data_IF_655667953175
#
_entry.id   IF_655667953175
#
_cell.length_a   1.000
_cell.length_b   1.000
_cell.length_c   1.000
_cell.angle_alpha   90.00
_cell.angle_beta   90.00
_cell.angle_gamma   90.00
#
_symmetry.space_group_name_H-M   'P 1'
#
loop_
_entity.id
_entity.type
_entity.pdbx_description
1 polymer ?
#
# COMPACT_ATOMS: atom_id res chain seq x y z
N UNK A 1 -10.12 -12.54 -23.37
CA UNK A 1 -11.27 -11.45 -22.65
C UNK A 1 -10.48 -10.49 -21.77
N UNK A 2 -10.07 -11.38 -20.45
CA UNK A 2 -9.53 -10.09 -19.66
C UNK A 2 -8.88 -9.06 -19.67
N UNK A 3 -7.36 -9.84 -20.43
CA UNK A 3 -6.42 -9.21 -20.76
C UNK A 3 -6.44 -8.30 -22.09
N UNK A 4 -7.44 -8.80 -22.70
CA UNK A 4 -7.91 -7.65 -24.08
C UNK A 4 -8.62 -6.39 -23.89
N UNK A 5 -9.80 -6.55 -22.81
CA UNK A 5 -10.37 -5.60 -22.16
C UNK A 5 -9.27 -4.40 -21.37
N UNK A 6 -8.94 -4.97 -20.38
CA UNK A 6 -7.36 -4.52 -19.98
C UNK A 6 -6.73 -3.40 -20.74
N UNK A 7 -5.98 -4.60 -22.00
CA UNK A 7 -5.26 -3.59 -22.89
C UNK A 7 -5.97 -2.47 -23.66
N UNK A 8 -7.10 -2.91 -24.07
CA UNK A 8 -8.10 -1.80 -24.38
C UNK A 8 -8.65 -0.34 -23.53
N UNK A 9 -8.52 -0.62 -22.32
CA UNK A 9 -8.96 0.25 -21.53
C UNK A 9 -7.82 1.11 -21.00
N UNK A 10 -6.54 0.56 -20.96
CA UNK A 10 -5.35 1.31 -20.91
C UNK A 10 -5.10 2.28 -21.84
N UNK A 11 -4.99 1.62 -23.53
CA UNK A 11 -5.04 2.53 -24.62
C UNK A 11 -6.03 3.55 -24.33
N UNK A 12 -7.59 3.48 -23.96
CA UNK A 12 -8.35 4.75 -24.44
C UNK A 12 -8.30 5.22 -22.89
N UNK A 13 -7.58 5.02 -21.99
CA UNK A 13 -7.30 5.60 -20.79
C UNK A 13 -8.79 6.23 -19.67
N UNK A 14 -9.26 4.92 -19.82
CA UNK A 14 -10.56 4.78 -19.35
C UNK A 14 -9.97 3.91 -17.41
N UNK A 15 -8.81 3.93 -17.49
CA UNK A 15 -8.36 3.22 -15.92
C UNK A 15 -7.64 3.96 -15.44
N UNK A 16 -8.15 4.99 -14.36
CA UNK A 16 -8.00 5.94 -13.69
C UNK A 16 -6.40 5.24 -13.01
N UNK A 17 -5.13 6.35 -13.30
CA UNK A 17 -3.77 6.06 -13.13
C UNK A 17 -3.38 5.29 -11.75
N UNK A 18 -4.36 6.57 -10.51
CA UNK A 18 -3.95 6.49 -9.67
C UNK A 18 -5.21 5.05 -8.42
N UNK A 19 -5.82 3.94 -9.41
CA UNK A 19 -6.09 3.22 -8.93
C UNK A 19 -4.98 1.91 -9.05
N UNK A 20 -4.68 1.61 -7.79
CA UNK A 20 -3.83 0.05 -7.56
C UNK A 20 -4.37 -1.10 -7.50
N UNK A 21 -5.41 -1.47 -7.02
CA UNK A 21 -5.80 -2.55 -7.36
C UNK A 21 -6.12 -3.13 -9.01
N UNK A 22 -6.13 -4.64 -8.73
CA UNK A 22 -6.19 -5.57 -9.46
C UNK A 22 -5.53 -5.29 -11.35
N UNK A 23 -3.84 -4.32 -10.90
CA UNK A 23 -3.31 -3.70 -12.34
C UNK A 23 -1.81 -4.54 -11.95
N UNK A 24 -1.63 -4.96 -13.02
CA UNK A 24 -0.48 -5.09 -13.16
C UNK A 24 1.11 -4.00 -12.91
N UNK A 25 1.71 -4.70 -12.22
CA UNK A 25 3.17 -3.83 -11.24
C UNK A 25 2.52 -2.72 -10.08
N UNK A 26 1.48 -3.10 -9.94
CA UNK A 26 0.48 -2.28 -8.96
C UNK A 26 0.88 -3.44 -7.31
N UNK A 27 0.20 -2.15 -6.30
CA UNK A 27 -0.29 -3.14 -5.36
C UNK A 27 -0.04 -1.97 -4.32
N UNK A 28 -0.50 -2.72 -2.87
CA UNK A 28 -0.51 -2.38 -1.57
C UNK A 28 0.45 -1.62 -1.17
N UNK A 29 1.71 -1.51 -1.28
CA UNK A 29 2.96 -1.13 -1.10
C UNK A 29 2.96 -0.01 -1.98
N UNK A 30 2.91 0.01 -3.65
CA UNK A 30 2.79 0.71 -4.56
C UNK A 30 1.89 2.41 -4.66
N UNK A 31 0.83 2.22 -3.62
CA UNK A 31 0.02 2.81 -3.43
C UNK A 31 0.11 3.70 -2.07
N UNK A 32 0.95 2.73 -1.06
CA UNK A 32 1.28 3.08 0.29
C UNK A 32 2.56 4.65 0.11
N UNK A 33 3.46 4.11 -0.74
CA UNK A 33 4.27 4.89 -1.23
C UNK A 33 4.31 6.27 -1.64
N UNK A 34 2.94 5.83 -2.60
CA UNK A 34 2.56 7.31 -3.42
C UNK A 34 2.17 8.42 -2.34
N UNK A 35 1.23 7.87 -1.12
CA UNK A 35 0.48 8.59 -0.25
C UNK A 35 1.76 8.85 1.04
N UNK A 36 2.53 8.14 1.58
CA UNK A 36 3.53 8.82 2.41
C UNK A 36 4.12 9.44 1.92
N UNK A 37 4.69 9.39 0.73
CA UNK A 37 5.74 10.32 -0.29
C UNK A 37 4.88 12.17 0.02
N UNK A 38 3.90 11.90 -0.46
CA UNK A 38 3.39 13.04 -0.30
C UNK A 38 2.94 13.93 1.79
N UNK A 39 3.04 13.02 1.77
CA UNK A 39 2.71 13.02 3.29
C UNK A 39 4.34 13.39 4.20
N UNK A 40 5.11 13.09 3.61
CA UNK A 40 6.45 13.23 4.43
C UNK A 40 6.76 14.80 3.61
N UNK A 41 6.36 15.06 2.39
CA UNK A 41 6.72 16.19 1.86
C UNK A 41 5.90 17.44 2.58
N UNK A 42 4.33 16.98 2.76
CA UNK A 42 3.77 18.02 3.80
C UNK A 42 4.14 18.44 5.13
N UNK A 43 5.13 17.28 5.45
CA UNK A 43 5.65 17.64 7.05
C UNK A 43 6.93 17.95 6.43
N UNK A 44 7.64 18.03 5.78
CA UNK A 44 8.44 19.26 5.42
C UNK A 44 8.48 20.37 5.26
N UNK A 45 7.40 20.84 4.77
CA UNK A 45 6.57 22.01 4.76
C UNK A 45 6.30 22.58 5.59
N UNK A 46 5.87 21.50 7.16
CA UNK A 46 5.08 22.15 8.42
C UNK A 46 4.21 22.35 8.27
N UNK A 47 3.18 21.60 7.46
CA UNK A 47 1.80 21.70 6.56
C UNK A 47 1.51 20.09 7.71
N UNK A 48 0.14 20.24 8.02
CA UNK A 48 -1.16 19.35 8.65
C UNK A 48 -1.37 18.21 7.27
N UNK A 49 -1.59 17.19 7.23
CA UNK A 49 -1.97 16.11 6.06
C UNK A 49 -3.55 15.54 7.18
N UNK A 50 -4.62 16.27 6.49
CA UNK A 50 -6.03 15.29 6.48
C UNK A 50 -6.01 14.03 5.69
N UNK A 51 -5.71 13.08 6.45
CA UNK A 51 -5.76 11.45 5.36
C UNK A 51 -7.50 11.15 6.06
N UNK A 52 -8.58 11.37 5.07
CA UNK A 52 -9.49 10.27 4.78
C UNK A 52 -9.93 8.76 4.28
N UNK A 53 -10.16 8.17 5.04
CA UNK A 53 -10.30 7.02 4.56
C UNK A 53 -11.72 6.61 4.18
N UNK A 54 -12.08 6.33 2.91
CA UNK A 54 -13.60 5.68 2.85
C UNK A 54 -14.01 4.25 2.37
N UNK A 55 -15.12 4.14 3.19
CA UNK A 55 -15.26 2.73 3.72
C UNK A 55 -16.89 2.25 2.61
N UNK A 56 -16.73 1.33 1.82
CA UNK A 56 -18.39 0.91 0.83
C UNK A 56 -18.59 -0.63 1.37
N UNK A 57 -19.98 -0.61 2.06
CA UNK A 57 -20.63 -1.67 2.40
C UNK A 57 -21.17 -2.53 1.35
N UNK A 58 -20.34 -3.39 1.08
CA UNK A 58 -20.54 -4.63 0.38
C UNK A 58 -20.52 -4.21 -1.27
N UNK A 59 -19.23 -3.86 -1.37
CA UNK A 59 -18.97 -2.51 -2.16
C UNK A 59 -19.09 -3.99 -4.03
N UNK A 60 -18.84 -4.99 -4.09
CA UNK A 60 -18.89 -5.69 -5.44
C UNK A 60 -20.17 -6.39 -5.40
N UNK A 61 -20.84 -6.25 -3.96
CA UNK A 61 -22.56 -7.20 -4.15
C UNK A 61 -23.43 -6.32 -4.45
N UNK A 62 -23.04 -4.68 -4.60
CA UNK A 62 -23.82 -3.93 -5.01
C UNK A 62 -23.55 -3.57 -5.88
N UNK A 63 -22.72 -4.00 -6.88
CA UNK A 63 -21.68 -3.53 -8.39
C UNK A 63 -23.68 -3.72 -9.73
N UNK A 64 -23.80 -2.62 -9.44
CA UNK A 64 -24.98 -2.64 -10.27
C UNK A 64 -24.89 -3.23 -12.01
N UNK A 65 -25.30 -4.33 -12.49
CA UNK A 65 -25.25 -4.36 -14.08
C UNK A 65 -25.22 -3.72 -15.24
N UNK A 66 -26.83 -2.91 -14.87
CA UNK A 66 -26.80 -2.11 -15.67
C UNK A 66 -25.91 -0.72 -16.03
N UNK A 67 -25.24 -0.24 -14.66
CA UNK A 67 -24.17 0.83 -14.97
C UNK A 67 -23.10 0.29 -15.65
N UNK A 68 -22.77 -1.05 -15.18
CA UNK A 68 -21.12 -1.54 -15.79
C UNK A 68 -21.66 -1.55 -17.20
N UNK A 69 -22.61 -2.12 -17.81
CA UNK A 69 -22.66 -2.15 -19.16
C UNK A 69 -22.70 -0.70 -19.64
N UNK A 70 -23.40 0.03 -19.06
CA UNK A 70 -23.40 1.80 -19.78
C UNK A 70 -22.12 2.48 -19.55
N UNK A 71 -21.18 1.77 -18.86
CA UNK A 71 -19.64 2.74 -18.65
C UNK A 71 -18.98 1.76 -19.59
N UNK A 72 -18.83 0.82 -20.00
CA UNK A 72 -18.52 0.27 -20.64
C UNK A 72 -19.09 0.26 -22.03
N UNK A 73 -20.34 0.66 -22.83
CA UNK A 73 -20.25 0.95 -23.90
C UNK A 73 -20.08 2.94 -23.82
N UNK A 74 -19.64 3.40 -22.61
CA UNK A 74 -19.09 4.84 -23.11
C UNK A 74 -17.63 5.07 -23.44
N UNK A 75 -17.06 3.89 -22.51
CA UNK A 75 -15.76 3.36 -23.21
C UNK A 75 -15.86 2.86 -24.85
N UNK A 76 -16.92 2.99 -25.11
CA UNK A 76 -16.48 2.21 -26.64
C UNK A 76 -16.33 0.74 -26.89
N UNK A 77 -17.21 0.22 -26.13
CA UNK A 77 -16.95 -1.91 -26.26
C UNK A 77 -18.52 -1.72 -27.37
N UNK A 78 -18.24 -2.55 -28.27
CA UNK A 78 -18.95 -2.84 -29.14
C UNK A 78 -20.01 -3.51 -28.69
N UNK A 79 -21.44 -3.76 -29.26
CA UNK A 79 -22.74 -4.52 -29.06
C UNK A 79 -22.41 -6.36 -28.93
N UNK A 80 -21.67 -6.79 -29.47
CA UNK A 80 -21.18 -8.45 -29.20
C UNK A 80 -20.61 -8.76 -28.05
N UNK A 81 -19.52 -7.11 -27.95
CA UNK A 81 -18.45 -7.48 -26.07
C UNK A 81 -19.89 -6.94 -25.39
N UNK A 82 -20.55 -6.35 -25.50
CA UNK A 82 -21.47 -5.65 -24.47
C UNK A 82 -23.05 -7.05 -23.94
N UNK A 83 -22.99 -7.74 -25.14
CA UNK A 83 -23.56 -9.23 -25.02
C UNK A 83 -23.65 -10.04 -24.56
N UNK A 84 -22.16 -10.41 -24.96
CA UNK A 84 -21.19 -11.43 -23.79
C UNK A 84 -21.06 -10.84 -22.34
N UNK A 85 -20.69 -9.60 -22.12
CA UNK A 85 -21.14 -9.12 -20.72
C UNK A 85 -21.76 -9.02 -19.82
N UNK A 86 -23.17 -8.78 -20.72
CA UNK A 86 -24.33 -8.81 -19.74
C UNK A 86 -24.40 -10.41 -19.41
N UNK A 87 -24.58 -11.73 -20.64
CA UNK A 87 -25.06 -12.54 -20.62
C UNK A 87 -24.16 -13.10 -19.29
N UNK A 88 -23.06 -13.05 -19.21
CA UNK A 88 -22.26 -13.33 -17.85
C UNK A 88 -22.75 -12.66 -16.23
N UNK A 89 -23.12 -11.60 -16.83
CA UNK A 89 -23.71 -10.94 -15.53
C UNK A 89 -25.12 -11.74 -15.31
N UNK A 90 -25.64 -12.43 -16.12
CA UNK A 90 -27.35 -12.23 -15.75
C UNK A 90 -27.47 -13.85 -15.90
N UNK A 91 -28.74 -14.15 -15.15
CA UNK A 91 -29.33 -15.70 -15.27
C UNK A 91 -28.56 -16.33 -14.00
N UNK A 92 -27.77 -15.64 -12.97
CA UNK A 92 -27.45 -15.95 -12.09
C UNK A 92 -28.55 -15.87 -10.95
N UNK A 93 -27.77 -17.06 -9.93
CA UNK A 93 -28.90 -17.54 -8.82
C UNK A 93 -27.48 -18.75 -7.62
N UNK A 94 -27.96 -17.98 -6.46
CA UNK A 94 -27.35 -18.31 -5.01
C UNK A 94 -28.38 -19.11 -4.30
N UNK A 95 -27.24 -20.41 -3.60
CA UNK A 95 -27.99 -20.56 -2.50
C UNK A 95 -27.05 -20.43 -1.29
N UNK A 96 -27.36 -20.49 -0.03
CA UNK A 96 -26.53 -21.18 0.81
C UNK A 96 -26.71 -22.43 1.64
N UNK A 97 -25.01 -22.88 2.10
CA UNK A 97 -25.13 -24.26 2.45
C UNK A 97 -24.67 -24.22 4.00
N UNK A 98 -25.45 -24.51 4.56
CA UNK A 98 -24.37 -24.66 6.39
C UNK A 98 -25.13 -25.96 6.98
N UNK A 99 -24.00 -27.04 7.30
CA UNK A 99 -24.11 -28.03 7.90
C UNK A 99 -24.87 -28.99 7.34
N UNK A 100 -24.98 -29.02 6.04
CA UNK A 100 -25.87 -29.92 5.29
C UNK A 100 -27.54 -29.69 5.00
N UNK A 101 -27.61 -27.90 5.80
CA UNK A 101 -28.72 -27.56 5.25
C UNK A 101 -28.82 -26.43 4.04
N UNK A 102 -29.98 -26.30 3.25
CA UNK A 102 -29.73 -25.64 2.30
C UNK A 102 -30.87 -24.52 2.00
N UNK A 103 -30.27 -23.21 1.85
CA UNK A 103 -31.69 -22.31 2.09
C UNK A 103 -32.18 -23.08 0.19
N UNK A 104 -33.34 -21.54 0.31
CA UNK A 104 -33.85 -21.76 -1.24
C UNK A 104 -32.52 -20.95 -2.52
N UNK A 105 -32.71 -21.14 -4.08
CA UNK A 105 -32.22 -20.70 -4.66
C UNK A 105 -33.10 -19.43 -5.17
N UNK A 106 -31.69 -18.64 -4.75
CA UNK A 106 -32.05 -16.56 -4.99
C UNK A 106 -31.60 -15.97 -6.51
N UNK A 107 -32.20 -15.29 -7.17
CA UNK A 107 -31.60 -14.58 -8.31
C UNK A 107 -30.48 -13.92 -7.67
N UNK A 108 -29.61 -13.70 -8.27
CA UNK A 108 -28.24 -12.57 -8.35
C UNK A 108 -28.39 -11.25 -9.24
N UNK A 109 -29.39 -10.39 -8.77
CA UNK A 109 -29.74 -9.21 -9.54
C UNK A 109 -28.46 -7.77 -9.41
N UNK A 110 -27.58 -7.98 -9.06
CA UNK A 110 -26.39 -7.03 -8.77
C UNK A 110 -25.39 -7.54 -8.17
N UNK A 111 -24.13 -7.17 -8.02
CA UNK A 111 -22.62 -8.10 -8.16
C UNK A 111 -22.19 -8.31 -8.82
N UNK A 112 -21.00 -8.10 -8.91
CA UNK A 112 -19.79 -9.38 -9.85
C UNK A 112 -19.31 -10.12 -8.76
N UNK A 113 -19.45 -11.99 -9.60
CA UNK A 113 -19.31 -13.16 -9.00
C UNK A 113 -17.57 -12.62 -8.13
N UNK A 114 -17.60 -12.82 -6.98
CA UNK A 114 -16.25 -12.78 -6.34
C UNK A 114 -15.56 -14.28 -6.44
N UNK A 115 -14.34 -14.16 -6.64
CA UNK A 115 -13.21 -15.13 -7.02
C UNK A 115 -13.15 -15.19 -8.66
N UNK A 116 -13.83 -14.49 -9.70
CA UNK A 116 -14.03 -14.50 -10.47
C UNK A 116 -12.54 -13.61 -11.33
N UNK A 117 -12.01 -13.52 -12.43
CA UNK A 117 -11.53 -12.65 -13.00
C UNK A 117 -11.76 -11.59 -13.76
N UNK A 118 -12.93 -11.90 -14.14
CA UNK A 118 -13.49 -10.43 -14.24
C UNK A 118 -14.12 -9.54 -13.46
N UNK A 119 -14.64 -10.22 -12.45
CA UNK A 119 -15.49 -9.27 -11.41
C UNK A 119 -14.72 -8.14 -10.65
N UNK A 120 -13.60 -8.29 -10.46
CA UNK A 120 -12.51 -7.15 -10.14
C UNK A 120 -12.25 -6.28 -11.11
N UNK A 121 -12.56 -6.39 -12.31
CA UNK A 121 -12.55 -5.08 -13.39
C UNK A 121 -13.44 -4.86 -13.62
N UNK A 122 -14.76 -5.80 -13.77
CA UNK A 122 -15.95 -4.78 -14.08
C UNK A 122 -15.76 -4.07 -12.42
N UNK A 123 -15.97 -4.24 -11.53
CA UNK A 123 -16.05 -3.30 -10.34
C UNK A 123 -15.28 -1.97 -10.53
N UNK A 124 -13.90 -1.90 -10.93
CA UNK A 124 -13.15 -0.70 -11.45
C UNK A 124 -13.51 -0.09 -12.27
N UNK A 125 -14.20 -0.71 -13.36
CA UNK A 125 -14.88 0.02 -14.63
C UNK A 125 -16.33 1.16 -13.56
N UNK A 126 -16.51 0.47 -13.44
CA UNK A 126 -17.82 1.29 -12.05
C UNK A 126 -17.46 2.07 -11.48
N UNK A 127 -16.46 2.38 -10.77
CA UNK A 127 -16.05 3.44 -10.06
C UNK A 127 -14.73 4.19 -10.68
N UNK A 128 -14.66 3.78 -11.89
CA UNK A 128 -13.68 4.26 -12.65
C UNK A 128 -13.55 5.76 -12.98
N UNK A 129 -15.14 6.76 -12.91
CA UNK A 129 -15.20 8.30 -12.86
C UNK A 129 -15.41 8.39 -11.79
N UNK A 130 -14.90 7.94 -10.34
CA UNK A 130 -14.80 8.76 -8.89
C UNK A 130 -13.84 10.34 -9.08
N UNK A 131 -12.63 9.99 -9.77
CA UNK A 131 -11.85 11.01 -9.97
C UNK A 131 -12.33 12.22 -10.24
N UNK A 132 -13.32 11.96 -11.01
CA UNK A 132 -13.55 13.90 -11.82
C UNK A 132 -14.73 14.20 -10.50
N UNK A 133 -15.20 13.43 -9.98
CA UNK A 133 -15.70 14.49 -8.63
C UNK A 133 -15.14 14.92 -7.15
N UNK A 134 -13.48 14.18 -7.63
CA UNK A 134 -12.89 14.43 -6.54
C UNK A 134 -11.75 15.71 -7.02
N UNK A 135 -12.38 17.10 -7.12
CA UNK A 135 -11.50 18.12 -6.88
C UNK A 135 -10.30 19.02 -6.36
N UNK A 136 -10.54 18.81 -4.94
CA UNK A 136 -9.71 19.77 -4.15
C UNK A 136 -8.78 18.98 -3.49
N UNK A 137 -8.74 17.59 -3.70
CA UNK A 137 -8.30 16.56 -2.62
C UNK A 137 -6.99 16.24 -3.82
N UNK A 138 -5.88 15.65 -2.77
CA UNK A 138 -5.09 14.42 -3.79
C UNK A 138 -6.00 12.79 -3.57
N UNK A 139 -6.03 12.28 -3.88
CA UNK A 139 -6.93 11.02 -3.81
C UNK A 139 -5.76 9.55 -4.29
N UNK A 140 -5.88 8.23 -3.66
CA UNK A 140 -5.48 6.79 -4.27
C UNK A 140 -6.55 6.28 -4.16
N UNK A 141 -6.90 5.05 -5.03
CA UNK A 141 -8.00 3.86 -5.05
C UNK A 141 -6.96 2.92 -5.33
N UNK A 142 -7.77 1.73 -4.06
CA UNK A 142 -7.38 0.09 -4.03
C UNK A 142 -8.57 -0.59 -4.03
N UNK A 143 -9.29 -0.71 -4.80
CA UNK A 143 -10.39 -0.95 -4.91
C UNK A 143 -11.45 -0.83 -4.99
N UNK A 144 -12.06 -1.06 -4.02
CA UNK A 144 -13.28 0.00 -3.11
C UNK A 144 -12.60 0.98 -1.61
N UNK A 145 -11.57 0.72 -1.39
CA UNK A 145 -10.50 1.70 -0.47
C UNK A 145 -10.37 2.76 -0.66
N UNK A 146 -10.42 3.78 -0.57
CA UNK A 146 -10.62 4.94 -1.40
C UNK A 146 -9.93 6.23 -0.18
N UNK A 147 -8.81 6.55 -0.67
CA UNK A 147 -7.80 7.05 -0.04
C UNK A 147 -7.64 8.80 -0.37
N UNK A 148 -8.30 9.56 0.58
CA UNK A 148 -8.52 11.28 0.21
C UNK A 148 -7.24 11.74 1.12
N UNK A 149 -6.47 12.71 0.72
CA UNK A 149 -5.68 13.41 1.65
C UNK A 149 -5.29 14.83 1.24
N UNK A 150 -5.53 15.74 2.13
CA UNK A 150 -5.15 16.87 1.77
C UNK A 150 -4.23 17.94 2.55
N UNK A 151 -3.84 18.56 2.57
CA UNK A 151 -2.07 19.35 2.84
C UNK A 151 -2.35 20.72 3.38
N UNK A 152 -1.95 21.09 4.53
CA UNK A 152 -2.26 22.91 4.45
C UNK A 152 -1.61 23.50 5.69
N UNK A 153 -1.50 24.41 6.07
CA UNK A 153 -0.93 25.16 7.23
C UNK A 153 -1.96 24.94 8.35
N UNK A 154 -1.46 24.87 9.45
CA UNK A 154 -2.71 24.76 11.20
C UNK A 154 -3.27 25.72 11.22
N UNK A 155 -2.94 26.89 10.49
CA UNK A 155 -4.08 28.62 10.63
C UNK A 155 -5.55 28.18 9.36
N UNK A 156 -5.07 27.26 8.09
CA UNK A 156 -6.37 26.56 7.24
C UNK A 156 -6.87 25.35 7.72
N UNK A 157 -7.06 25.24 8.48
CA UNK A 157 -7.51 23.53 9.35
C UNK A 157 -8.74 23.50 8.69
N UNK A 158 -9.64 24.59 9.57
CA UNK A 158 -11.05 24.52 9.22
C UNK A 158 -11.66 24.76 7.61
N UNK A 159 -10.83 25.94 7.20
CA UNK A 159 -10.79 25.82 5.58
C UNK A 159 -10.58 25.06 4.84
N UNK A 160 -9.79 24.06 4.97
CA UNK A 160 -9.36 22.14 4.44
C UNK A 160 -10.41 21.67 4.58
N UNK A 161 -11.34 21.70 6.00
CA UNK A 161 -12.14 20.72 6.22
C UNK A 161 -13.75 20.75 5.30
N UNK A 162 -13.66 22.57 4.90
CA UNK A 162 -15.22 22.70 3.92
C UNK A 162 -14.13 22.19 2.82
N UNK A 163 -13.30 22.06 2.24
CA UNK A 163 -12.83 21.31 0.84
C UNK A 163 -13.26 19.62 1.23
N UNK A 164 -12.73 19.50 2.07
CA UNK A 164 -12.76 17.78 2.54
C UNK A 164 -14.61 17.75 2.31
N UNK A 165 -15.21 18.50 3.12
CA UNK A 165 -16.75 17.95 3.23
C UNK A 165 -17.28 18.53 1.74
N UNK A 166 -16.89 19.19 0.65
CA UNK A 166 -17.14 19.63 -0.53
C UNK A 166 -17.34 18.45 -1.32
N UNK A 167 -16.27 17.52 -1.19
CA UNK A 167 -15.66 16.60 -1.97
C UNK A 167 -15.91 15.17 -1.36
N UNK A 168 -16.47 14.99 -0.15
CA UNK A 168 -17.63 13.99 0.66
C UNK A 168 -18.65 13.76 -0.09
N UNK A 169 -19.28 15.52 -0.36
CA UNK A 169 -20.29 15.62 -0.61
C UNK A 169 -20.55 14.88 -2.31
N UNK A 170 -19.79 15.49 -3.08
CA UNK A 170 -19.98 14.95 -4.39
C UNK A 170 -19.23 13.33 -4.77
N UNK A 171 -18.78 12.81 -3.72
CA UNK A 171 -18.38 11.42 -3.78
C UNK A 171 -19.65 10.54 -2.83
N UNK A 172 -20.33 11.28 -2.24
CA UNK A 172 -21.63 10.74 -1.76
C UNK A 172 -22.79 10.66 -3.01
N UNK A 173 -22.51 11.94 -3.52
CA UNK A 173 -23.94 11.79 -4.68
C UNK A 173 -23.97 11.07 -5.83
N UNK A 174 -22.31 11.10 -6.23
CA UNK A 174 -21.73 9.95 -6.90
C UNK A 174 -21.88 8.64 -6.21
N UNK A 175 -21.65 8.01 -5.42
CA UNK A 175 -22.14 6.74 -4.71
C UNK A 175 -23.42 6.47 -4.95
N UNK A 176 -24.29 7.46 -4.58
CA UNK A 176 -25.91 7.48 -5.04
C UNK A 176 -26.06 6.65 -6.19
N UNK A 177 -25.81 7.35 -7.48
CA UNK A 177 -25.67 7.50 -8.55
C UNK A 177 -25.37 6.11 -8.84
N UNK A 178 -24.06 5.47 -8.43
CA UNK A 178 -23.51 4.48 -8.69
C UNK A 178 -24.07 3.04 -7.68
N UNK A 179 -24.94 3.22 -6.99
CA UNK A 179 -25.71 2.21 -6.74
C UNK A 179 -25.05 1.80 -5.41
N UNK A 180 -23.96 2.46 -4.85
CA UNK A 180 -22.84 2.29 -4.00
C UNK A 180 -23.24 2.88 -2.80
N UNK A 181 -23.18 2.02 -1.59
CA UNK A 181 -23.59 2.53 -0.36
C UNK A 181 -22.41 2.50 0.90
N UNK A 182 -21.76 4.42 0.93
CA UNK A 182 -20.39 4.92 1.98
C UNK A 182 -21.11 4.17 3.12
N UNK A 183 -19.95 3.90 3.99
CA UNK A 183 -20.41 3.32 5.31
C UNK A 183 -19.90 4.47 6.37
N UNK A 184 -20.32 5.58 6.67
CA UNK A 184 -19.65 6.39 7.33
C UNK A 184 -19.46 6.00 8.87
N UNK A 185 -19.97 4.97 9.82
CA UNK A 185 -19.19 4.54 10.77
C UNK A 185 -17.94 3.37 10.58
N UNK A 186 -17.66 3.11 9.74
CA UNK A 186 -16.46 2.73 9.44
C UNK A 186 -15.12 3.28 8.61
N UNK A 187 -15.58 4.66 7.93
CA UNK A 187 -15.37 5.95 7.67
C UNK A 187 -14.42 6.56 8.65
N UNK A 188 -13.16 7.15 8.83
CA UNK A 188 -12.13 7.18 9.23
C UNK A 188 -11.15 8.33 8.42
N UNK A 189 -10.83 9.48 9.48
CA UNK A 189 -10.20 10.43 9.41
C UNK A 189 -8.49 10.71 10.38
N UNK A 190 -7.38 10.90 9.87
CA UNK A 190 -6.20 10.98 10.61
C UNK A 190 -6.13 12.34 10.09
N UNK A 191 -5.67 13.80 11.04
CA UNK A 191 -4.73 14.38 11.05
C UNK A 191 -3.29 14.27 11.70
N UNK A 192 -2.21 14.16 10.43
CA UNK A 192 -1.08 13.74 10.56
C UNK A 192 0.29 15.09 10.17
N UNK A 193 0.96 15.33 11.25
CA UNK A 193 1.70 16.73 11.38
C UNK A 193 2.70 16.31 12.36
N UNK A 194 3.48 17.48 12.34
CA UNK A 194 4.60 17.34 13.82
C UNK A 194 3.89 17.54 14.35
N UNK A 195 4.50 16.98 15.93
CA UNK A 195 4.23 17.34 17.21
C UNK A 195 4.05 18.32 17.63
N UNK A 196 4.61 19.90 17.16
CA UNK A 196 4.37 21.25 17.34
C UNK A 196 2.81 21.67 16.54
N UNK A 197 2.78 21.18 15.21
CA UNK A 197 1.65 21.63 14.01
C UNK A 197 0.60 20.89 15.54
N UNK A 198 0.81 19.36 15.49
CA UNK A 198 -0.35 18.89 16.49
C UNK A 198 -0.79 19.37 18.16
N UNK A 199 0.41 20.33 18.40
CA UNK A 199 -0.31 20.56 19.75
C UNK A 199 -1.15 21.85 19.71
N UNK A 200 -0.71 22.78 18.42
CA UNK A 200 -1.20 24.14 17.93
C UNK A 200 -2.62 23.79 17.47
N UNK A 201 -2.93 22.96 16.96
CA UNK A 201 -3.80 22.34 16.23
C UNK A 201 -5.17 22.15 17.40
N UNK A 202 -4.75 21.84 18.54
CA UNK A 202 -5.33 21.23 19.61
C UNK A 202 -5.83 22.55 20.39
N UNK A 203 -5.36 23.63 20.30
CA UNK A 203 -5.72 24.65 21.02
C UNK A 203 -6.77 25.31 19.97
N UNK A 204 -7.24 25.38 18.66
CA UNK A 204 -8.27 25.30 17.84
C UNK A 204 -8.95 24.00 17.70
N UNK A 205 -10.59 24.60 18.14
CA UNK A 205 -11.59 23.66 17.71
C UNK A 205 -11.81 23.19 15.99
N UNK A 206 -11.84 21.67 15.54
CA UNK A 206 -11.68 21.62 14.10
C UNK A 206 -13.12 21.56 14.02
N UNK A 207 -13.44 22.00 12.95
CA UNK A 207 -15.00 21.55 12.21
C UNK A 207 -15.33 20.35 11.91
N UNK A 208 -16.81 19.42 11.98
CA UNK A 208 -16.95 18.30 11.42
C UNK A 208 -16.55 17.90 10.21
N UNK A 209 -16.24 16.61 9.89
CA UNK A 209 -15.41 16.07 8.62
C UNK A 209 -16.99 15.61 8.42
N UNK A 210 -17.59 15.75 7.44
CA UNK A 210 -19.87 14.66 7.18
C UNK A 210 -19.05 14.11 6.01
N UNK A 211 -19.93 12.85 6.51
CA UNK A 211 -20.49 12.00 5.19
C UNK A 211 -22.08 12.12 4.98
N UNK A 212 -22.68 12.84 4.23
CA UNK A 212 -24.17 13.24 4.35
C UNK A 212 -24.42 13.51 5.84
N UNK A 213 -25.48 13.04 6.32
CA UNK A 213 -25.71 13.42 7.23
C UNK A 213 -25.01 13.17 8.75
N UNK A 214 -23.80 12.26 8.45
CA UNK A 214 -22.98 11.43 9.49
C UNK A 214 -21.72 12.37 9.65
N UNK A 215 -21.32 12.25 11.05
CA UNK A 215 -20.01 12.39 10.88
C UNK A 215 -19.07 11.32 10.92
N UNK A 216 -18.07 11.52 10.35
CA UNK A 216 -16.42 10.79 10.31
C UNK A 216 -15.69 11.17 11.35
N UNK A 217 -15.57 10.00 12.42
CA UNK A 217 -14.90 10.14 13.65
C UNK A 217 -12.90 10.37 13.47
N UNK A 218 -12.61 11.46 14.01
CA UNK A 218 -11.45 11.49 13.65
C UNK A 218 -10.65 10.27 14.92
N UNK A 219 -9.38 9.97 14.42
CA UNK A 219 -8.69 8.66 14.94
C UNK A 219 -7.35 9.27 15.27
N UNK A 220 -6.74 8.63 16.06
CA UNK A 220 -4.92 8.97 16.16
C UNK A 220 -4.21 7.81 15.78
N UNK A 221 -5.00 6.67 15.44
CA UNK A 221 -4.39 5.74 14.46
C UNK A 221 -5.08 5.22 13.52
N UNK A 222 -4.87 4.66 12.25
CA UNK A 222 -6.20 4.02 10.99
C UNK A 222 -5.07 3.17 10.55
N UNK A 223 -5.98 2.21 10.34
CA UNK A 223 -5.64 1.16 9.12
C UNK A 223 -5.62 1.46 7.81
N UNK A 224 -4.44 1.55 7.27
CA UNK A 224 -4.37 2.23 5.60
C UNK A 224 -3.91 0.80 5.42
N UNK A 225 -4.39 0.17 4.01
CA UNK A 225 -3.93 -0.79 3.62
C UNK A 225 -3.38 -1.74 3.83
N UNK A 226 -3.74 -2.16 5.20
CA UNK A 226 -3.04 -3.03 6.33
C UNK A 226 -2.44 -2.79 7.41
N UNK A 227 -0.99 -1.49 6.76
CA UNK A 227 -0.14 -0.83 7.61
C UNK A 227 -1.02 0.09 8.85
N UNK A 228 -0.69 0.48 10.14
CA UNK A 228 -1.47 1.46 10.81
C UNK A 228 -0.46 2.49 11.02
N UNK A 229 -0.89 3.80 10.63
CA UNK A 229 -0.41 5.01 10.58
C UNK A 229 -0.89 5.94 11.87
N UNK A 230 0.09 6.44 12.64
CA UNK A 230 -0.25 7.46 13.82
C UNK A 230 0.01 8.96 12.99
N UNK A 231 -0.42 10.10 14.02
CA UNK A 231 -0.22 11.23 13.89
C UNK A 231 0.99 11.64 13.42
N UNK A 232 1.91 11.33 14.22
CA UNK A 232 3.57 11.20 13.40
C UNK A 232 4.27 10.47 12.93
N UNK A 233 3.96 9.71 12.00
CA UNK A 233 4.19 8.72 11.39
C UNK A 233 5.33 7.67 12.34
N UNK A 234 5.33 7.65 13.26
CA UNK A 234 5.96 6.83 14.38
C UNK A 234 6.51 5.52 13.85
N UNK A 235 5.10 5.10 13.47
CA UNK A 235 5.45 3.69 13.13
C UNK A 235 5.56 3.04 14.59
N UNK A 236 5.26 3.45 15.68
CA UNK A 236 5.62 3.03 16.84
C UNK A 236 4.30 2.13 17.10
N UNK A 237 3.30 2.49 16.86
CA UNK A 237 1.96 1.66 16.90
C UNK A 237 2.01 0.41 16.60
N UNK A 238 2.34 0.59 14.63
CA UNK A 238 2.52 -0.42 13.94
C UNK A 238 3.23 -1.60 14.66
N UNK A 239 4.47 -1.24 14.55
CA UNK A 239 5.77 -2.03 14.96
C UNK A 239 5.33 -2.97 16.03
N UNK A 240 4.64 -2.30 17.24
CA UNK A 240 4.30 -3.13 18.70
C UNK A 240 2.85 -4.21 17.74
N UNK A 241 2.22 -3.65 17.30
CA UNK A 241 1.19 -4.36 16.90
C UNK A 241 1.81 -5.95 15.94
N UNK A 242 2.43 -5.21 14.98
CA UNK A 242 2.90 -6.83 14.06
C UNK A 242 4.28 -7.61 14.99
N UNK A 243 5.03 -6.59 16.14
CA UNK A 243 6.01 -8.13 17.32
C UNK A 243 5.06 -8.54 18.18
N UNK A 244 4.10 -7.80 18.44
CA UNK A 244 3.04 -8.96 19.33
C UNK A 244 1.82 -9.71 18.57
N UNK A 245 2.06 -9.69 17.97
CA UNK A 245 1.44 -11.37 16.72
C UNK A 245 2.62 -12.44 16.37
N UNK A 246 3.32 -11.72 16.24
CA UNK A 246 5.03 -12.53 15.72
C UNK A 246 5.37 -13.02 17.17
N UNK A 247 5.41 -12.49 18.13
CA UNK A 247 5.15 -13.41 19.49
C UNK A 247 3.96 -14.05 19.23
N UNK A 248 2.78 -14.10 19.81
CA UNK A 248 1.56 -15.15 19.69
C UNK A 248 2.17 -16.35 18.75
N UNK A 249 2.05 -16.16 17.56
CA UNK A 249 2.60 -17.02 16.87
C UNK A 249 3.81 -17.83 16.87
N UNK A 250 5.17 -17.19 17.46
CA UNK A 250 5.69 -17.98 17.92
C UNK A 250 5.77 -18.95 19.06
N UNK A 251 4.73 -18.53 20.10
CA UNK A 251 4.65 -19.01 21.54
C UNK A 251 3.55 -20.34 21.18
N UNK A 252 2.61 -20.46 19.75
CA UNK A 252 2.17 -22.06 19.44
C UNK A 252 3.02 -22.43 18.72
N UNK A 253 4.05 -22.16 17.96
CA UNK A 253 5.12 -23.31 17.09
C UNK A 253 6.04 -23.73 17.70
N UNK A 254 6.25 -22.82 19.21
CA UNK A 254 6.93 -23.42 20.06
C UNK A 254 6.81 -24.97 20.53
N UNK A 255 5.28 -25.08 20.59
CA UNK A 255 4.75 -26.32 21.62
C UNK A 255 5.03 -27.51 20.70
N UNK A 256 5.86 -27.23 19.83
CA UNK A 256 5.73 -28.40 18.72
C UNK A 256 7.40 -28.68 18.36
N UNK A 257 7.90 -27.77 19.32
CA UNK A 257 9.34 -27.80 18.81
C UNK A 257 10.34 -29.10 19.10
N UNK A 258 9.72 -30.29 19.51
CA UNK A 258 10.57 -31.56 19.77
C UNK A 258 9.82 -32.67 18.58
N UNK A 259 8.74 -32.13 18.28
CA UNK A 259 8.73 -32.78 16.67
C UNK A 259 8.65 -32.38 15.33
N UNK A 260 9.81 -31.57 15.21
CA UNK A 260 10.12 -30.52 14.00
C UNK A 260 11.66 -30.43 13.63
N UNK A 261 11.86 -30.75 12.44
CA UNK A 261 13.41 -30.72 12.06
C UNK A 261 13.32 -29.84 12.34
N UNK A 262 15.11 -28.86 11.96
CA UNK A 262 15.39 -27.93 12.58
C UNK A 262 15.13 -26.92 10.74
N UNK A 263 15.00 -27.74 9.59
CA UNK A 263 14.43 -26.80 8.35
C UNK A 263 13.35 -26.63 8.56
N UNK A 264 12.56 -27.54 8.80
CA UNK A 264 11.09 -27.22 9.09
C UNK A 264 10.61 -25.84 9.86
N UNK A 265 10.96 -26.15 11.25
CA UNK A 265 11.74 -24.90 12.46
C UNK A 265 11.76 -23.91 11.61
N UNK A 266 12.69 -23.49 10.53
CA UNK A 266 13.15 -22.47 10.19
C UNK A 266 12.24 -22.41 8.95
N UNK A 267 11.69 -22.89 7.95
CA UNK A 267 10.78 -22.76 6.92
C UNK A 267 9.10 -22.19 7.42
N UNK A 268 8.95 -22.62 8.93
CA UNK A 268 7.67 -22.13 9.22
C UNK A 268 7.74 -20.77 10.02
N UNK A 269 9.01 -20.59 10.60
CA UNK A 269 9.33 -19.38 11.14
C UNK A 269 9.10 -18.76 10.46
N UNK A 270 9.83 -18.76 9.00
CA UNK A 270 9.85 -17.69 7.77
C UNK A 270 8.59 -17.49 6.86
N UNK A 271 7.61 -18.34 7.06
CA UNK A 271 6.56 -17.86 6.12
C UNK A 271 5.16 -17.75 6.81
N UNK A 272 5.73 -18.14 8.69
CA UNK A 272 4.28 -17.84 9.10
C UNK A 272 4.69 -16.48 10.30
N UNK A 273 5.98 -16.53 10.53
CA UNK A 273 5.96 -15.96 11.80
C UNK A 273 7.00 -14.21 10.82
N UNK A 274 7.68 -14.82 10.05
CA UNK A 274 8.87 -13.15 9.73
C UNK A 274 8.10 -12.84 8.53
N UNK A 275 7.29 -13.39 7.78
CA UNK A 275 6.37 -13.23 7.30
C UNK A 275 5.62 -11.46 6.97
N UNK A 276 5.30 -11.49 7.99
CA UNK A 276 4.19 -10.35 8.67
C UNK A 276 5.43 -8.89 8.88
N UNK A 277 6.62 -9.24 8.89
CA UNK A 277 7.37 -7.92 8.75
C UNK A 277 8.05 -8.01 7.26
N UNK A 278 7.43 -8.07 6.50
CA UNK A 278 7.60 -8.37 4.69
C UNK A 278 6.87 -7.03 4.49
N UNK A 279 5.66 -7.34 4.92
CA UNK A 279 4.32 -6.64 4.00
C UNK A 279 4.68 -5.45 4.82
N UNK A 280 4.77 -4.59 3.67
CA UNK A 280 4.77 -2.93 3.56
C UNK A 280 6.04 -2.29 4.31
N UNK A 281 7.24 -3.50 4.51
CA UNK A 281 8.15 -2.86 5.53
C UNK A 281 8.81 -1.96 4.81
N UNK A 282 8.98 -2.05 3.52
CA UNK A 282 9.45 -0.87 2.26
C UNK A 282 8.91 0.57 3.11
N UNK A 283 7.64 0.92 3.29
CA UNK A 283 6.90 2.20 4.33
C UNK A 283 7.43 2.46 4.85
N UNK A 284 7.82 1.52 6.12
CA UNK A 284 8.51 1.62 7.18
C UNK A 284 9.80 2.26 7.42
N UNK A 285 10.22 3.49 5.94
CA UNK A 285 11.76 3.88 6.11
C UNK A 285 11.07 5.39 7.31
N UNK A 286 12.57 5.43 8.28
CA UNK A 286 12.71 6.09 8.95
C UNK A 286 12.04 5.30 10.73
N UNK A 287 11.94 4.51 10.79
CA UNK A 287 11.49 3.81 12.07
C UNK A 287 13.13 4.24 13.05
N UNK A 288 12.71 4.04 14.05
CA UNK A 288 14.13 4.51 15.00
C UNK A 288 14.88 2.95 15.45
N UNK A 289 16.02 3.19 15.49
CA UNK A 289 16.45 2.08 16.21
C UNK A 289 16.16 1.21 17.11
N UNK A 290 15.19 1.98 17.73
CA UNK A 290 15.16 0.87 18.76
C UNK A 290 13.86 -0.20 18.60
N UNK A 291 12.75 0.51 17.13
CA UNK A 291 12.19 -0.23 16.77
C UNK A 291 12.67 -1.22 15.93
N UNK A 292 13.83 -0.91 14.91
CA UNK A 292 14.50 -2.10 14.33
C UNK A 292 14.94 -2.76 14.89
N UNK A 293 15.50 -2.45 16.63
CA UNK A 293 15.88 -3.85 17.21
C UNK A 293 14.91 -4.45 18.03
N UNK A 294 13.54 -3.91 17.70
CA UNK A 294 12.36 -4.74 18.70
C UNK A 294 11.95 -5.97 17.28
N UNK A 295 12.19 -5.44 15.95
CA UNK A 295 11.87 -6.74 14.92
C UNK A 295 12.67 -7.29 15.02
N UNK A 296 14.25 -7.24 15.02
CA UNK A 296 15.44 -8.25 14.67
C UNK A 296 15.32 -9.14 15.66
N UNK A 297 14.83 -8.79 17.17
CA UNK A 297 15.06 -9.72 18.25
C UNK A 297 13.79 -10.67 17.97
N UNK A 298 12.64 -10.56 17.10
CA UNK A 298 11.57 -11.61 16.45
C UNK A 298 13.09 -12.72 16.05
N UNK A 299 13.57 -11.98 15.06
CA UNK A 299 14.09 -12.75 14.09
C UNK A 299 15.27 -13.96 14.67
N UNK A 300 15.94 -13.23 15.87
CA UNK A 300 16.55 -13.90 16.73
C UNK A 300 15.93 -14.80 17.64
N UNK A 301 14.89 -14.80 18.22
CA UNK A 301 14.70 -15.48 18.34
C UNK A 301 14.00 -17.04 17.92
N UNK A 302 13.79 -16.79 16.80
CA UNK A 302 12.93 -17.12 15.60
C UNK A 302 14.18 -18.38 15.25
N UNK A 303 15.31 -17.67 15.13
CA UNK A 303 16.74 -18.48 14.78
C UNK A 303 16.77 -19.29 15.82
N UNK A 304 16.84 -19.50 17.05
CA UNK A 304 17.02 -19.76 18.18
C UNK A 304 16.28 -21.17 18.30
N UNK A 305 14.69 -20.83 17.93
CA UNK A 305 14.10 -21.51 17.72
C UNK A 305 14.30 -22.82 16.95
N UNK A 306 14.85 -22.38 15.47
CA UNK A 306 14.75 -23.37 14.74
C UNK A 306 16.19 -24.21 14.35
N UNK A 307 17.19 -23.98 15.57
CA UNK A 307 18.50 -24.17 15.20
C UNK A 307 19.05 -24.57 16.58
N UNK A 308 17.89 -24.78 17.67
CA UNK A 308 18.36 -25.68 18.71
C UNK A 308 19.18 -24.51 19.53
N UNK A 309 19.46 -23.40 19.27
CA UNK A 309 20.24 -22.76 20.49
C UNK A 309 19.58 -22.07 21.71
N UNK A 310 20.16 -21.79 22.60
CA UNK A 310 20.22 -21.58 24.11
C UNK A 310 19.64 -20.02 24.13
N UNK A 311 19.14 -19.13 24.80
CA UNK A 311 18.47 -18.42 24.94
C UNK A 311 19.72 -16.74 25.02
N UNK A 312 21.30 -17.10 25.22
CA UNK A 312 22.31 -16.47 25.39
C UNK A 312 23.37 -16.85 24.45
N UNK A 313 22.97 -17.62 23.58
CA UNK A 313 24.07 -18.15 22.63
C UNK A 313 24.37 -17.11 21.59
N UNK A 314 25.44 -17.28 20.87
CA UNK A 314 25.49 -15.88 19.83
C UNK A 314 24.97 -16.95 18.58
N UNK A 315 23.95 -15.94 17.94
CA UNK A 315 23.56 -16.04 16.33
C UNK A 315 24.15 -15.86 15.24
N UNK A 316 25.28 -15.48 15.31
CA UNK A 316 26.00 -14.93 13.99
C UNK A 316 26.35 -16.02 13.30
N UNK A 317 27.33 -16.86 13.65
CA UNK A 317 27.47 -17.86 12.69
C UNK A 317 26.27 -18.46 12.34
N UNK A 318 25.48 -19.13 13.16
CA UNK A 318 24.72 -19.97 12.43
C UNK A 318 23.70 -19.16 11.63
N UNK A 319 23.28 -17.63 11.75
CA UNK A 319 22.60 -16.90 10.40
C UNK A 319 23.41 -17.20 9.40
N UNK A 320 25.18 -16.73 9.63
CA UNK A 320 25.86 -16.53 8.39
C UNK A 320 26.13 -17.89 8.04
N UNK A 321 25.98 -19.27 8.24
CA UNK A 321 26.33 -20.14 7.93
C UNK A 321 25.00 -20.23 7.03
N UNK A 322 23.93 -20.57 7.76
CA UNK A 322 22.64 -20.47 7.22
C UNK A 322 21.75 -19.46 5.68
N UNK A 323 22.76 -18.43 5.89
CA UNK A 323 22.91 -17.24 4.56
C UNK A 323 21.12 -16.32 5.05
N UNK A 324 21.19 -16.00 5.96
CA UNK A 324 19.71 -15.48 6.65
C UNK A 324 20.56 -14.07 6.84
N UNK A 325 19.48 -13.10 5.99
CA UNK A 325 20.09 -11.65 5.94
C UNK A 325 19.00 -11.35 7.20
N UNK A 326 19.59 -9.65 7.84
CA UNK A 326 19.22 -8.94 9.38
C UNK A 326 17.59 -8.85 8.67
N UNK A 327 16.73 -8.86 9.22
CA UNK A 327 16.05 -8.05 9.25
C UNK A 327 15.68 -6.33 8.37
N UNK A 328 16.76 -5.41 9.03
CA UNK A 328 17.28 -4.14 8.40
C UNK A 328 17.38 -4.19 6.66
N UNK A 329 18.58 -5.49 6.78
CA UNK A 329 19.33 -5.79 5.28
C UNK A 329 18.19 -6.64 4.02
N UNK A 330 17.10 -7.13 4.66
CA UNK A 330 15.58 -7.31 4.13
C UNK A 330 15.14 -6.67 3.58
N UNK A 331 14.38 -5.94 4.42
CA UNK A 331 14.33 -4.50 4.06
C UNK A 331 14.70 -3.66 3.03
N UNK A 332 15.69 -3.61 2.68
CA UNK A 332 16.45 -2.59 2.26
C UNK A 332 16.49 -3.59 0.63
N UNK A 333 16.89 -5.00 0.58
CA UNK A 333 16.62 -5.67 -0.22
C UNK A 333 15.35 -5.65 -0.75
N UNK A 334 13.90 -5.26 -0.07
CA UNK A 334 12.93 -5.01 -0.74
C UNK A 334 12.42 -3.52 -1.26
N UNK A 335 13.25 -2.58 -0.41
CA UNK A 335 13.50 -1.48 -1.25
C UNK A 335 14.23 -1.10 -2.51
N UNK A 336 15.24 -2.20 -2.54
CA UNK A 336 16.13 -1.59 -3.73
C UNK A 336 15.50 -2.38 -4.82
N UNK A 337 14.67 -3.66 -4.70
CA UNK A 337 13.97 -4.13 -5.93
C UNK A 337 12.58 -3.09 -6.34
N UNK A 338 12.35 -2.63 -5.18
CA UNK A 338 10.93 -1.63 -5.62
C UNK A 338 12.03 -0.47 -6.36
N UNK A 339 12.99 0.02 -6.52
CA UNK A 339 13.81 1.33 -6.92
C UNK A 339 14.08 0.88 -8.76
N UNK A 340 14.90 -0.60 -8.00
CA UNK A 340 15.40 -1.45 -9.77
C UNK A 340 13.68 -1.41 -10.46
N UNK A 341 12.87 -1.29 -10.05
CA UNK A 341 11.26 -1.64 -10.68
C UNK A 341 10.81 0.01 -11.43
N UNK A 342 11.23 0.96 -9.97
CA UNK A 342 10.97 2.05 -10.99
C UNK A 342 12.00 2.65 -12.11
N UNK A 343 13.60 2.23 -11.60
CA UNK A 343 14.34 2.92 -12.24
C UNK A 343 14.04 2.16 -13.96
N UNK A 344 13.83 0.96 -14.18
CA UNK A 344 13.28 0.23 -15.08
C UNK A 344 12.14 0.39 -15.89
N UNK A 345 11.38 1.77 -15.56
CA UNK A 345 9.44 2.13 -15.90
C UNK A 345 8.74 0.65 -15.52
N UNK A 346 9.20 -0.45 -14.94
CA UNK A 346 8.12 -1.65 -14.60
C UNK A 346 6.84 -1.33 -13.58
N UNK A 347 7.38 -0.37 -12.61
CA UNK A 347 6.77 0.12 -11.78
C UNK A 347 5.25 1.14 -12.11
N UNK A 348 4.55 1.31 -11.20
CA UNK A 348 3.67 2.20 -11.62
C UNK A 348 4.16 3.85 -12.12
N UNK A 349 3.50 4.38 -12.75
CA UNK A 349 3.65 5.75 -13.54
C UNK A 349 3.65 7.01 -12.54
N UNK A 350 2.96 6.91 -11.65
CA UNK A 350 2.99 7.89 -10.05
C UNK A 350 3.87 7.26 -9.99
N UNK A 351 4.62 6.69 -9.43
CA UNK A 351 6.09 6.56 -8.64
C UNK A 351 7.29 6.71 -9.79
N UNK A 352 7.30 6.37 -10.68
CA UNK A 352 8.43 6.73 -11.83
C UNK A 352 8.42 7.94 -12.03
N UNK A 353 7.55 9.19 -12.11
CA UNK A 353 7.37 10.33 -12.08
C UNK A 353 7.84 10.73 -10.64
N UNK A 354 8.26 10.41 -10.02
CA UNK A 354 8.83 10.84 -8.69
C UNK A 354 10.18 10.90 -8.32
N UNK A 355 10.86 10.31 -9.24
CA UNK A 355 12.61 10.12 -9.52
C UNK A 355 12.84 10.71 -10.40
N UNK A 356 14.19 11.96 -10.64
CA UNK A 356 15.06 12.30 -11.82
C UNK A 356 15.93 11.96 -11.72
N UNK A 357 17.04 11.80 -12.96
CA UNK A 357 18.21 11.78 -13.15
C UNK A 357 19.10 13.56 -13.39
N UNK A 358 20.13 12.76 -12.87
CA UNK A 358 21.01 14.24 -12.86
C UNK A 358 21.41 14.40 -14.63
N UNK A 359 21.71 13.49 -15.93
CA UNK A 359 21.47 13.91 -16.87
C UNK A 359 19.94 14.53 -17.93
N UNK A 360 18.80 15.05 -16.78
CA UNK A 360 18.16 15.43 -17.06
C UNK A 360 17.76 16.72 -16.43
N UNK A 361 18.37 16.87 -15.18
CA UNK A 361 18.42 18.56 -14.90
C UNK A 361 19.74 19.39 -15.70
N UNK A 362 20.66 19.02 -16.61
CA UNK A 362 21.66 19.71 -17.21
C UNK A 362 22.11 18.91 -18.26
N UNK A 363 22.59 19.61 -19.27
CA UNK A 363 23.50 18.91 -20.20
C UNK A 363 24.51 18.15 -20.08
N UNK A 364 25.24 18.57 -18.81
CA UNK A 364 26.39 18.36 -18.73
C UNK A 364 27.02 16.72 -18.74
N UNK A 365 27.95 16.74 -19.09
CA UNK A 365 28.67 14.52 -19.45
C UNK A 365 28.89 14.64 -18.50
N UNK A 366 28.42 14.42 -16.86
CA UNK A 366 29.14 14.13 -15.82
C UNK A 366 29.22 12.45 -15.68
N UNK A 367 30.09 12.43 -15.06
CA UNK A 367 30.32 10.80 -13.85
C UNK A 367 28.74 9.96 -13.45
N UNK A 368 28.29 11.17 -12.63
CA UNK A 368 27.09 10.79 -12.20
C UNK A 368 25.41 10.92 -13.14
N UNK A 369 25.87 11.34 -14.22
CA UNK A 369 24.32 11.59 -15.62
C UNK A 369 23.50 10.39 -15.20
N UNK A 370 23.82 9.20 -14.63
CA UNK A 370 22.76 8.06 -14.77
C UNK A 370 22.40 7.65 -13.36
N UNK A 371 23.08 8.52 -12.10
CA UNK A 371 22.56 8.56 -11.24
C UNK A 371 21.03 9.34 -10.72
N UNK A 372 20.49 8.66 -9.71
CA UNK A 372 18.89 9.16 -9.56
C UNK A 372 18.93 10.60 -8.65
N UNK A 373 19.08 11.62 -8.95
CA UNK A 373 18.94 12.64 -7.76
C UNK A 373 18.21 12.13 -6.95
N UNK A 374 18.53 12.44 -5.61
CA UNK A 374 17.86 12.62 -4.04
C UNK A 374 17.99 14.19 -4.16
N UNK A 375 16.08 14.37 -3.73
CA UNK A 375 16.61 15.90 -3.42
C UNK A 375 16.55 16.49 -2.01
N UNK A 376 16.98 17.43 -1.79
CA UNK A 376 17.66 18.09 -1.09
C UNK A 376 16.60 18.12 0.45
N UNK A 377 16.46 17.63 1.44
CA UNK A 377 15.90 17.52 2.68
C UNK A 377 16.25 18.21 3.96
N UNK A 378 15.67 18.78 4.08
CA UNK A 378 15.77 20.26 5.83
C UNK A 378 15.66 19.36 6.90
N UNK A 379 14.35 18.62 7.27
CA UNK A 379 13.93 17.29 8.15
C UNK A 379 14.47 16.43 7.73
N UNK A 380 14.61 15.78 9.36
CA UNK A 380 15.12 14.17 9.16
C UNK A 380 13.69 13.35 8.96
N UNK A 381 12.39 13.55 9.02
CA UNK A 381 11.41 12.65 8.56
C UNK A 381 11.41 12.70 6.98
N UNK A 382 11.45 13.88 6.03
CA UNK A 382 11.72 14.13 4.74
C UNK A 382 12.92 13.28 4.08
N UNK A 383 14.24 13.19 5.12
CA UNK A 383 15.12 12.15 4.73
C UNK A 383 15.37 10.73 4.48
N UNK A 384 14.45 10.98 5.48
CA UNK A 384 13.62 8.90 5.69
C UNK A 384 12.96 8.96 4.81
N UNK A 385 12.56 9.53 3.92
CA UNK A 385 11.16 9.60 2.98
C UNK A 385 12.24 7.85 2.13
N UNK A 386 11.61 7.43 1.38
CA UNK A 386 11.49 6.28 0.47
C UNK A 386 12.42 7.01 -0.52
N UNK A 387 12.06 7.69 -1.29
CA UNK A 387 12.77 8.41 -3.05
C UNK A 387 13.71 9.30 -2.17
N UNK A 388 13.88 9.41 -1.16
CA UNK A 388 15.14 10.20 -1.02
C UNK A 388 16.34 9.22 -0.06
N UNK A 389 15.78 8.48 1.13
CA UNK A 389 16.81 7.65 1.14
C UNK A 389 17.24 6.45 0.54
N UNK A 390 16.18 5.93 0.14
CA UNK A 390 17.09 4.94 -1.11
C UNK A 390 17.47 5.16 -2.68
N UNK A 391 17.15 6.57 -3.02
CA UNK A 391 18.03 7.08 -3.70
C UNK A 391 19.32 6.76 -3.77
N UNK A 392 19.87 7.62 -2.55
CA UNK A 392 21.20 7.61 -2.42
C UNK A 392 22.32 6.23 -1.98
N UNK A 393 21.24 5.35 -1.40
CA UNK A 393 21.71 3.67 -1.12
C UNK A 393 21.59 3.17 -2.31
N UNK A 394 20.66 3.32 -3.66
CA UNK A 394 20.62 2.37 -4.87
C UNK A 394 21.58 3.00 -5.60
N UNK A 395 21.93 4.19 -5.75
CA UNK A 395 23.25 4.75 -6.42
C UNK A 395 24.38 4.38 -6.10
N UNK A 396 24.69 4.33 -4.74
CA UNK A 396 25.89 3.56 -3.80
C UNK A 396 25.61 2.30 -4.49
N UNK A 397 24.43 1.10 -5.01
CA UNK A 397 24.58 -0.04 -4.96
C UNK A 397 24.79 -0.49 -6.47
N UNK A 398 24.68 0.52 -7.29
CA UNK A 398 24.96 0.67 -8.63
C UNK A 398 26.22 1.10 -9.22
N UNK A 399 26.81 1.47 -8.30
CA UNK A 399 28.23 2.20 -8.57
C UNK A 399 28.93 0.35 -8.54
N UNK A 400 28.30 -0.51 -7.65
CA UNK A 400 28.98 -1.91 -7.58
C UNK A 400 28.61 -2.91 -8.20
N UNK A 401 27.32 -2.75 -8.46
CA UNK A 401 26.48 -3.72 -9.34
C UNK A 401 25.91 -3.02 -10.45
N UNK A 402 26.35 -3.81 -11.75
CA UNK A 402 26.16 -3.31 -13.02
C UNK A 402 24.42 -4.22 -13.14
N UNK A 403 23.76 -2.60 -12.90
CA UNK A 403 22.00 -3.05 -13.05
C UNK A 403 21.45 -2.58 -14.26
N UNK A 404 22.11 -2.48 -15.28
CA UNK A 404 21.50 -2.16 -16.77
C UNK A 404 20.48 -3.09 -17.34
N UNK A 405 21.46 -4.36 -17.79
CA UNK A 405 20.68 -5.43 -18.75
C UNK A 405 20.55 -6.50 -17.85
N UNK A 406 19.96 -6.34 -16.43
CA UNK A 406 19.58 -7.44 -15.88
C UNK A 406 18.20 -7.76 -15.95
N UNK A 407 17.74 -9.15 -15.94
CA UNK A 407 16.58 -9.35 -15.16
C UNK A 407 16.20 -9.00 -13.73
N UNK A 408 15.14 -8.93 -13.31
CA UNK A 408 14.95 -8.58 -11.95
C UNK A 408 15.10 -9.84 -10.79
N UNK A 409 15.30 -11.02 -11.29
CA UNK A 409 15.50 -12.17 -10.58
C UNK A 409 16.63 -12.26 -10.27
N UNK A 410 17.96 -11.92 -11.66
CA UNK A 410 19.40 -11.57 -11.59
C UNK A 410 19.57 -10.73 -10.33
N UNK A 411 18.81 -9.43 -10.29
CA UNK A 411 19.17 -8.03 -9.39
C UNK A 411 18.53 -9.04 -8.59
N UNK A 412 17.61 -9.36 -7.95
CA UNK A 412 17.87 -9.68 -6.76
C UNK A 412 18.80 -10.75 -6.15
N UNK A 413 18.84 -11.80 -6.69
CA UNK A 413 20.31 -12.49 -6.55
C UNK A 413 21.51 -11.72 -6.21
N UNK A 414 21.90 -10.65 -6.68
CA UNK A 414 23.40 -9.99 -6.94
C UNK A 414 23.14 -9.09 -5.64
N UNK A 415 22.29 -8.58 -5.62
CA UNK A 415 21.65 -7.61 -4.14
C UNK A 415 21.63 -8.35 -2.84
N UNK A 416 20.93 -9.52 -3.05
CA UNK A 416 21.12 -10.84 -1.59
C UNK A 416 22.83 -10.40 -1.49
N UNK A 417 23.53 -11.20 -2.39
CA UNK A 417 25.26 -11.42 -2.48
C UNK A 417 25.66 -10.25 -1.39
N UNK A 418 25.33 -8.90 -2.48
CA UNK A 418 26.01 -7.83 -1.80
C UNK A 418 25.56 -7.58 -0.45
N UNK A 419 24.14 -7.32 0.13
CA UNK A 419 24.26 -7.13 0.80
C UNK A 419 24.60 -8.26 2.37
N UNK A 420 24.97 -9.41 1.96
CA UNK A 420 26.14 -10.99 2.72
C UNK A 420 27.08 -10.62 3.02
N UNK A 421 27.67 -10.15 1.77
CA UNK A 421 29.31 -9.43 1.95
C UNK A 421 29.51 -8.07 2.77
N UNK A 422 28.07 -7.30 2.53
CA UNK A 422 28.66 -6.26 3.55
C UNK A 422 28.01 -6.25 5.23
N UNK A 423 28.15 -7.20 5.52
CA UNK A 423 28.15 -7.92 7.01
C UNK A 423 29.68 -8.36 7.53
N UNK A 424 30.00 -8.90 6.64
CA UNK A 424 31.90 -9.79 6.79
C UNK A 424 32.27 -8.84 7.06
#
# INVERSE_FOLDING_TARGET
MAKQMIEYLKRTGHLDNLQSAYKSSHSTITALLNVTDDIYEALENSELTFLVLLDYSKAFDCANHRLILAKLKSAGFKSDSLTWISSYLSGRSQKVVVDSQESSWEGVLNGVPQGSVLGPLLFTILISDISDVIKRGKYHLYADDTQLYYTCKVEDANATIEKINIDLENISNFSKRNCLKLNASKSKFIVIGSRQNLKKLKSNPLDDIKLGPDKIQREYAVKNLGILFDETMSWIKHVNLITARAYGKLKHVYRFKNFLSSKAKWNISETYILSQFNYGDVILQGMTNQLAHKIQKIQNRCIRFSFGLRKYDHITDTRKTNKILRMEDRRLLHCFVIMFKITKGIAPIYLCNRIAYHNSLHNYNTRRKNEIVAPFARSRARSMSFFINIANKYNELSRTIDVSNISLQTFKKRCTSYLREKEE
#
